data_IF_413532550338
#
_entry.id   IF_413532550338
#
_cell.length_a   1.000
_cell.length_b   1.000
_cell.length_c   1.000
_cell.angle_alpha   90.00
_cell.angle_beta   90.00
_cell.angle_gamma   90.00
#
_symmetry.space_group_name_H-M   'P 1'
#
loop_
_entity.id
_entity.type
_entity.pdbx_description
1 polymer ?
#
# COMPACT_ATOMS: atom_id res chain seq x y z
N UNK A 1 -4.57 16.96 9.69
CA UNK A 1 -3.78 16.30 10.65
C UNK A 1 -3.02 15.23 9.79
N UNK A 2 -1.59 14.98 10.16
CA UNK A 2 -0.78 13.98 9.95
C UNK A 2 -0.81 13.49 11.62
N UNK A 3 -0.54 12.17 11.39
CA UNK A 3 -0.20 11.13 12.77
C UNK A 3 1.30 11.49 12.89
N UNK A 4 1.73 10.93 14.31
CA UNK A 4 2.94 10.94 14.50
C UNK A 4 3.95 10.14 13.68
N UNK A 5 3.52 8.69 13.55
CA UNK A 5 3.61 7.78 12.68
C UNK A 5 4.13 8.22 10.90
N UNK A 6 2.98 9.16 10.18
CA UNK A 6 3.72 9.52 9.23
C UNK A 6 4.68 10.69 8.97
N UNK A 7 4.99 11.51 10.37
CA UNK A 7 5.79 12.36 10.11
C UNK A 7 7.12 11.28 10.36
N UNK A 8 7.01 10.81 10.67
CA UNK A 8 7.98 9.28 11.30
C UNK A 8 8.68 8.81 10.03
N UNK A 9 7.53 7.90 9.27
CA UNK A 9 8.20 7.73 8.26
C UNK A 9 8.66 8.77 6.74
N UNK A 10 8.21 9.86 6.54
CA UNK A 10 8.37 10.76 5.80
C UNK A 10 10.01 11.21 6.02
N UNK A 11 10.11 11.32 7.53
CA UNK A 11 11.29 11.54 7.92
C UNK A 11 12.82 10.74 7.36
N UNK A 12 13.72 10.88 7.20
CA UNK A 12 14.91 9.82 6.78
C UNK A 12 15.62 8.90 8.32
N UNK A 13 15.01 9.36 9.35
CA UNK A 13 15.33 8.44 10.46
C UNK A 13 13.98 7.44 10.47
N UNK A 14 14.48 6.36 9.28
CA UNK A 14 12.88 5.66 9.60
C UNK A 14 13.25 4.32 11.06
N UNK A 15 14.31 4.35 11.72
CA UNK A 15 14.46 3.70 13.27
C UNK A 15 12.92 4.06 14.20
N UNK A 16 12.55 5.67 14.25
CA UNK A 16 11.61 6.18 14.53
C UNK A 16 10.57 5.69 14.45
N UNK A 17 10.19 5.33 13.21
CA UNK A 17 8.91 4.92 12.27
C UNK A 17 8.39 3.60 12.85
N UNK A 18 9.81 2.51 12.78
CA UNK A 18 9.84 1.03 13.51
C UNK A 18 9.60 0.90 15.08
N UNK A 19 10.00 2.09 15.37
CA UNK A 19 9.99 1.95 16.93
C UNK A 19 8.16 2.19 17.58
N UNK A 20 7.61 3.48 16.90
CA UNK A 20 6.37 3.47 16.55
C UNK A 20 5.50 2.40 16.24
N UNK A 21 5.83 1.71 15.29
CA UNK A 21 4.94 0.53 14.99
C UNK A 21 5.25 -0.36 16.14
N UNK A 22 6.56 -0.67 16.57
CA UNK A 22 6.57 -2.07 17.67
C UNK A 22 5.55 -1.25 19.07
N UNK A 23 5.41 0.01 19.23
CA UNK A 23 4.70 0.49 20.22
C UNK A 23 3.06 0.34 19.82
N UNK A 24 3.28 -0.16 18.60
CA UNK A 24 1.36 -0.05 18.10
C UNK A 24 0.65 0.97 17.75
N UNK A 25 1.55 1.87 17.32
CA UNK A 25 1.07 3.14 16.39
C UNK A 25 -0.14 2.34 15.25
N UNK A 26 -1.20 3.00 15.18
CA UNK A 26 -2.03 2.87 13.73
C UNK A 26 -1.83 2.85 12.64
N UNK A 27 -1.34 1.92 11.81
CA UNK A 27 -0.31 2.16 10.21
C UNK A 27 -1.84 2.75 9.48
N UNK A 28 -3.48 2.46 9.80
CA UNK A 28 -4.70 2.40 8.85
C UNK A 28 -5.08 3.94 9.27
N UNK A 29 -4.49 4.54 10.07
CA UNK A 29 -5.22 6.07 10.15
C UNK A 29 -4.90 6.84 8.67
N UNK A 30 -5.46 7.75 8.15
CA UNK A 30 -5.54 8.61 7.30
C UNK A 30 -5.05 9.63 7.62
N UNK A 31 -4.22 10.72 7.16
CA UNK A 31 -4.07 11.94 7.09
C UNK A 31 -4.51 12.84 6.31
N UNK A 32 -4.18 14.05 6.17
CA UNK A 32 -5.29 15.09 5.14
C UNK A 32 -5.01 14.87 3.79
N UNK A 33 -4.37 14.26 3.18
CA UNK A 33 -4.51 13.53 2.24
C UNK A 33 -4.98 12.67 1.76
N UNK A 34 -5.79 11.87 2.69
CA UNK A 34 -6.41 10.38 3.19
C UNK A 34 -5.36 9.04 3.07
N UNK A 35 -3.93 9.49 3.23
CA UNK A 35 -2.78 8.53 3.09
C UNK A 35 -2.57 7.85 4.27
N UNK A 36 -2.75 6.63 4.09
CA UNK A 36 -2.13 5.60 5.41
C UNK A 36 -0.95 5.52 5.69
N UNK A 37 -0.38 5.31 6.83
CA UNK A 37 1.21 5.19 6.40
C UNK A 37 2.08 4.18 5.33
N UNK A 38 1.19 3.18 5.05
CA UNK A 38 1.56 2.39 3.87
C UNK A 38 1.36 2.90 2.75
N UNK A 39 0.93 4.50 2.26
CA UNK A 39 0.93 5.29 1.42
C UNK A 39 2.25 5.92 1.74
N UNK A 40 2.01 6.38 2.54
CA UNK A 40 3.64 7.11 2.91
C UNK A 40 4.95 7.08 2.61
N UNK A 41 4.81 5.47 3.00
CA UNK A 41 5.92 4.63 2.95
C UNK A 41 6.45 4.38 1.61
N UNK A 42 5.17 3.68 0.84
CA UNK A 42 5.48 3.90 -0.40
C UNK A 42 6.32 4.77 -1.20
N UNK A 43 5.44 6.07 -1.24
CA UNK A 43 5.68 7.62 -1.60
C UNK A 43 7.05 7.94 -2.11
N UNK A 44 7.70 7.41 -0.23
CA UNK A 44 9.05 8.18 0.41
C UNK A 44 9.62 6.74 0.10
N UNK A 45 9.81 5.84 -0.60
CA UNK A 45 10.83 4.63 -0.81
C UNK A 45 11.26 4.21 0.12
N UNK A 46 10.45 3.98 1.48
CA UNK A 46 10.69 3.18 2.64
C UNK A 46 10.09 1.95 2.63
N UNK A 47 11.56 0.39 2.25
CA UNK A 47 10.77 -0.63 2.01
C UNK A 47 10.77 -1.28 3.40
N UNK A 48 11.81 -1.09 4.08
CA UNK A 48 11.73 -1.46 5.17
C UNK A 48 10.42 -1.21 6.49
N UNK A 49 10.02 -0.04 5.97
CA UNK A 49 8.48 0.31 6.43
C UNK A 49 7.49 -0.26 6.35
N UNK A 50 7.59 -0.27 4.78
CA UNK A 50 6.58 -1.25 4.20
C UNK A 50 6.54 -2.49 4.42
N UNK A 51 7.19 -3.07 4.56
CA UNK A 51 7.37 -4.89 5.21
C UNK A 51 7.18 -5.08 6.25
N UNK A 52 7.60 -3.87 7.25
CA UNK A 52 7.45 -3.72 8.40
C UNK A 52 6.02 -3.99 9.08
N UNK A 53 4.83 -2.83 8.47
CA UNK A 53 3.32 -2.53 8.15
C UNK A 53 2.78 -3.78 7.79
N UNK A 54 3.09 -4.29 6.66
CA UNK A 54 2.73 -5.47 5.93
C UNK A 54 2.72 -7.02 6.82
N UNK A 55 4.08 -7.32 7.70
CA UNK A 55 4.37 -8.23 8.67
C UNK A 55 3.42 -7.76 9.93
N UNK A 56 3.12 -6.39 10.80
CA UNK A 56 2.53 -6.53 11.42
C UNK A 56 0.80 -6.55 11.03
N UNK A 57 0.57 -6.49 9.76
CA UNK A 57 -0.73 -6.81 9.41
C UNK A 57 -0.99 -8.42 9.07
N UNK A 58 0.03 -9.06 9.83
CA UNK A 58 0.17 -10.75 8.85
C UNK A 58 0.02 -11.23 9.84
N UNK A 59 1.17 -11.70 10.84
CA UNK A 59 1.01 -12.24 12.21
C UNK A 59 0.27 -12.21 13.21
N UNK A 60 -0.77 -13.06 13.52
CA UNK A 60 -2.04 -13.26 14.86
C UNK A 60 -2.31 -11.89 15.33
N UNK A 61 -1.21 -10.68 15.22
CA UNK A 61 -1.85 -9.45 15.82
C UNK A 61 -2.18 -8.73 14.50
N UNK A 62 -1.86 -9.13 13.29
CA UNK A 62 -2.28 -9.22 11.76
C UNK A 62 -3.92 -8.34 11.78
N UNK A 63 -3.76 -7.64 10.78
CA UNK A 63 -5.50 -7.18 10.84
C UNK A 63 -6.51 -7.82 11.65
N UNK A 64 -6.74 -7.60 12.85
CA UNK A 64 -8.01 -8.54 13.30
C UNK A 64 -9.25 -8.65 12.43
N UNK A 65 -9.52 -9.56 12.56
CA UNK A 65 -11.17 -9.82 11.94
C UNK A 65 -11.70 -8.42 11.94
N UNK A 66 -12.00 -8.39 13.55
CA UNK A 66 -12.41 -6.81 14.21
C UNK A 66 -12.06 -5.76 13.62
N UNK A 67 -11.23 -5.41 12.79
CA UNK A 67 -10.73 -4.35 12.24
C UNK A 67 -11.09 -4.30 10.75
N UNK A 68 -10.62 -5.55 9.89
CA UNK A 68 -11.22 -5.95 8.95
C UNK A 68 -13.04 -5.44 8.58
N UNK A 69 -14.08 -5.84 9.92
CA UNK A 69 -15.09 -6.28 9.72
C UNK A 69 -15.44 -4.83 10.31
N UNK A 70 -14.97 -3.78 11.06
CA UNK A 70 -14.89 -2.45 11.69
C UNK A 70 -15.05 -1.99 10.30
N UNK A 71 -13.79 -2.02 9.91
CA UNK A 71 -13.67 -0.81 8.15
C UNK A 71 -14.52 -1.19 6.86
N UNK A 72 -14.88 -2.73 7.06
CA UNK A 72 -15.76 -3.48 5.75
C UNK A 72 -14.64 -3.45 4.62
N UNK A 73 -13.42 -3.23 4.82
CA UNK A 73 -12.04 -3.46 3.83
C UNK A 73 -10.75 -3.83 4.46
N UNK A 74 -9.77 -4.51 3.67
CA UNK A 74 -8.89 -4.60 3.84
C UNK A 74 -8.10 -3.88 3.90
N UNK A 75 -7.73 -2.96 5.69
CA UNK A 75 -6.32 -1.59 5.26
C UNK A 75 -5.41 -1.17 4.53
N UNK A 76 -5.09 -2.40 3.65
CA UNK A 76 -4.06 -2.41 2.55
C UNK A 76 -4.32 -1.79 1.42
N UNK A 77 -5.69 -2.08 1.49
CA UNK A 77 -6.66 -1.16 0.22
C UNK A 77 -7.39 -0.62 0.79
N UNK A 78 -7.12 0.31 1.79
CA UNK A 78 -7.65 1.82 2.02
C UNK A 78 -7.25 2.79 1.01
N UNK A 79 -8.29 3.65 0.25
CA UNK A 79 -7.76 4.40 -0.65
C UNK A 79 -7.33 5.69 -0.26
N UNK A 80 -6.74 6.77 -0.45
CA UNK A 80 -6.51 8.18 -0.11
C UNK A 80 -7.42 8.91 -1.09
N UNK A 81 -7.45 10.40 -0.78
CA UNK A 81 -8.50 10.91 -1.34
C UNK A 81 -8.60 10.55 -2.85
N UNK A 82 -7.66 10.96 -3.77
CA UNK A 82 -7.47 10.36 -4.75
C UNK A 82 -8.34 8.97 -5.27
N UNK A 83 -8.34 8.23 -4.43
CA UNK A 83 -8.80 6.56 -4.54
C UNK A 83 -7.65 5.77 -4.58
N UNK A 84 -6.24 6.46 -4.52
CA UNK A 84 -5.26 5.60 -5.03
C UNK A 84 -5.08 4.29 -3.67
N UNK A 85 -4.63 3.12 -3.87
CA UNK A 85 -4.35 2.31 -2.73
C UNK A 85 -2.94 2.28 -2.45
N UNK A 86 -2.15 1.69 -1.74
CA UNK A 86 -0.46 1.92 -1.97
C UNK A 86 -0.11 1.23 -2.79
N UNK A 87 -0.98 0.41 -3.90
CA UNK A 87 -0.35 -0.58 -4.89
C UNK A 87 -0.62 0.44 -6.30
N UNK A 88 -1.40 1.12 -6.43
CA UNK A 88 -1.42 2.31 -7.08
C UNK A 88 -0.35 3.46 -7.33
N UNK A 89 0.20 3.63 -6.05
CA UNK A 89 1.07 4.60 -5.87
C UNK A 89 2.73 3.64 -5.95
N UNK A 90 2.73 2.44 -5.60
CA UNK A 90 3.63 1.44 -6.15
C UNK A 90 3.52 1.15 -7.47
N UNK A 91 2.88 1.70 -8.15
CA UNK A 91 3.26 1.50 -9.68
C UNK A 91 2.88 2.80 -10.45
N UNK A 92 2.78 4.00 -9.98
CA UNK A 92 3.27 5.10 -10.88
C UNK A 92 4.37 5.61 -11.30
N UNK A 93 5.40 4.88 -11.01
CA UNK A 93 6.93 5.33 -11.14
C UNK A 93 7.87 4.46 -11.50
N UNK A 94 8.42 4.80 -12.71
CA UNK A 94 9.66 3.82 -12.58
C UNK A 94 10.45 3.59 -12.16
N UNK A 95 11.09 3.58 -11.04
CA UNK A 95 11.95 3.69 -9.74
C UNK A 95 11.85 1.91 -10.16
N UNK A 96 12.83 1.78 -9.37
CA UNK A 96 13.30 0.07 -9.48
C UNK A 96 12.74 -0.54 -7.66
N UNK A 97 12.89 0.53 -6.79
CA UNK A 97 12.44 0.62 -5.96
C UNK A 97 11.22 0.27 -5.68
N UNK A 98 10.05 0.97 -6.60
CA UNK A 98 9.00 1.18 -6.63
C UNK A 98 8.20 -0.34 -7.44
N UNK A 99 8.81 -0.52 -8.30
CA UNK A 99 8.85 -2.50 -9.01
C UNK A 99 8.85 -3.30 -7.45
N UNK A 100 9.70 -2.89 -6.51
CA UNK A 100 9.60 -3.99 -5.28
C UNK A 100 8.78 -3.83 -4.69
N UNK A 101 8.16 -2.53 -4.37
CA UNK A 101 7.27 -2.51 -3.27
C UNK A 101 5.37 -3.24 -3.65
N UNK A 102 5.12 -2.89 -5.05
CA UNK A 102 4.10 -3.40 -6.30
C UNK A 102 4.22 -4.73 -5.76
N UNK A 103 5.31 -5.45 -6.27
CA UNK A 103 5.13 -6.97 -5.89
C UNK A 103 5.16 -7.34 -4.30
N UNK A 104 5.44 -6.65 -3.51
CA UNK A 104 5.72 -7.23 -1.73
C UNK A 104 3.83 -7.03 -1.89
N UNK A 105 3.21 -5.82 -2.17
CA UNK A 105 2.10 -5.84 -1.90
C UNK A 105 1.07 -6.64 -2.87
N UNK A 106 1.70 -6.97 -3.92
CA UNK A 106 0.25 -8.30 -4.40
C UNK A 106 1.04 -9.13 -3.55
N UNK A 107 1.97 -9.84 -3.55
CA UNK A 107 2.05 -11.07 -2.33
C UNK A 107 1.49 -11.29 -0.90
N UNK A 108 1.20 -9.63 -0.88
CA UNK A 108 0.47 -9.59 0.77
C UNK A 108 -0.82 -9.16 0.66
N UNK A 109 -1.45 -9.75 -0.39
CA UNK A 109 -2.95 -9.99 -0.85
C UNK A 109 -3.78 -8.25 -0.97
N UNK A 110 -2.68 -7.23 -1.58
CA UNK A 110 -3.31 -6.04 -2.17
C UNK A 110 -4.42 -6.46 -3.46
N UNK A 111 -5.51 -6.03 -3.42
CA UNK A 111 -6.44 -6.41 -4.27
C UNK A 111 -5.82 -4.44 -5.09
N UNK A 112 -5.83 -5.96 -6.75
CA UNK A 112 -5.31 -4.94 -7.88
C UNK A 112 -6.57 -4.27 -8.58
N UNK A 113 -7.82 -4.65 -7.94
CA UNK A 113 -9.00 -4.79 -8.94
C UNK A 113 -9.64 -3.34 -8.94
N UNK A 114 -9.34 -2.82 -7.32
CA UNK A 114 -9.75 -1.36 -6.96
C UNK A 114 -9.54 -0.29 -7.84
N UNK A 115 -10.37 0.83 -8.23
CA UNK A 115 -10.22 1.47 -9.25
C UNK A 115 -9.80 2.92 -8.58
N UNK A 116 -8.90 4.07 -8.72
CA UNK A 116 -9.12 5.37 -8.53
C UNK A 116 -9.78 6.12 -8.90
N UNK A 117 -10.46 7.59 -8.52
CA UNK A 117 -11.18 8.64 -9.04
C UNK A 117 -11.32 8.83 -10.53
N UNK A 118 -10.09 7.94 -11.45
CA UNK A 118 -10.05 7.98 -13.14
C UNK A 118 -10.77 6.97 -13.11
N UNK A 119 -10.97 6.29 -13.01
CA UNK A 119 -11.60 4.80 -13.05
C UNK A 119 -10.40 3.75 -13.80
N UNK A 120 -9.18 4.11 -12.84
CA UNK A 120 -7.74 3.44 -13.15
C UNK A 120 -7.60 2.39 -12.10
N UNK A 121 -7.32 1.35 -12.64
CA UNK A 121 -6.95 0.17 -11.95
C UNK A 121 -5.14 0.37 -11.45
N UNK A 122 -4.82 -0.61 -10.65
CA UNK A 122 -2.86 -1.21 -10.28
C UNK A 122 -3.12 -1.72 -12.09
N UNK A 123 -3.33 -2.15 -13.00
CA UNK A 123 -3.03 -2.68 -13.83
C UNK A 123 -2.80 -1.96 -14.83
N UNK A 124 -3.83 -0.70 -15.02
CA UNK A 124 -3.23 0.84 -15.91
C UNK A 124 -1.89 0.63 -15.61
N UNK A 125 -1.50 1.24 -14.61
CA UNK A 125 -0.39 1.57 -13.73
C UNK A 125 0.22 0.91 -14.24
N UNK A 126 0.63 -0.52 -14.17
CA UNK A 126 1.80 -1.06 -14.24
C UNK A 126 1.78 -0.98 -16.03
N UNK A 127 1.14 -1.63 -16.69
CA UNK A 127 0.90 -2.07 -18.22
C UNK A 127 1.56 0.22 -18.83
N UNK A 128 1.33 0.67 -18.62
CA UNK A 128 1.44 1.98 -19.00
C UNK A 128 3.26 2.36 -18.47
N UNK A 129 3.40 1.97 -17.70
CA UNK A 129 5.10 1.91 -17.29
C UNK A 129 6.07 0.50 -17.65
N UNK A 130 5.50 -0.62 -18.53
CA UNK A 130 5.88 -1.92 -19.29
C UNK A 130 6.05 -2.86 -18.09
N UNK A 131 5.64 -2.47 -17.16
CA UNK A 131 6.29 -3.63 -16.00
C UNK A 131 5.76 -5.18 -15.69
N UNK A 132 6.11 -5.70 -17.15
CA UNK A 132 5.94 -6.90 -17.41
C UNK A 132 5.69 -7.79 -16.47
N UNK A 133 6.55 -7.85 -15.50
CA UNK A 133 6.23 -8.99 -14.55
C UNK A 133 5.78 -8.68 -14.08
N UNK A 134 4.89 -7.47 -13.15
CA UNK A 134 3.78 -7.24 -12.36
C UNK A 134 2.79 -7.11 -13.20
N UNK A 135 2.96 -6.99 -14.53
CA UNK A 135 1.56 -7.34 -15.37
C UNK A 135 0.85 -8.23 -15.09
N UNK A 136 1.79 -9.96 -15.10
CA UNK A 136 1.86 -10.96 -15.22
C UNK A 136 1.02 -11.69 -13.64
N UNK A 137 2.08 -10.83 -12.73
CA UNK A 137 1.37 -11.30 -11.55
C UNK A 137 0.05 -10.93 -11.20
N UNK A 138 -0.59 -9.33 -11.93
CA UNK A 138 -1.72 -8.92 -11.35
C UNK A 138 -2.52 -9.65 -12.21
N UNK A 139 -2.47 -10.03 -13.29
CA UNK A 139 -3.71 -11.38 -14.04
C UNK A 139 -3.42 -12.25 -13.72
N UNK A 140 -2.28 -13.13 -13.22
CA UNK A 140 -2.31 -14.25 -12.34
C UNK A 140 -3.35 -14.16 -11.26
N UNK A 141 -3.08 -13.18 -10.37
CA UNK A 141 -4.47 -12.98 -9.39
C UNK A 141 -5.65 -12.98 -9.38
N UNK A 142 -6.00 -11.94 -11.03
CA UNK A 142 -7.39 -11.81 -11.50
C UNK A 142 -6.95 -11.35 -12.83
N UNK A 143 -7.23 -12.25 -13.72
CA UNK A 143 -7.82 -12.68 -15.10
C UNK A 143 -8.64 -11.73 -15.98
N UNK A 144 -9.18 -11.04 -15.15
CA UNK A 144 -10.35 -10.87 -15.98
C UNK A 144 -10.41 -9.53 -15.43
N UNK A 145 -9.51 -8.65 -15.02
CA UNK A 145 -8.79 -7.55 -15.25
C UNK A 145 -8.51 -7.07 -16.32
N UNK A 146 -7.91 -7.82 -17.56
CA UNK A 146 -7.27 -7.18 -18.94
C UNK A 146 -8.27 -6.32 -19.77
N UNK A 147 -9.52 -6.57 -19.25
CA UNK A 147 -10.61 -5.87 -20.13
C UNK A 147 -10.99 -4.61 -19.78
N UNK A 148 -10.42 -4.29 -18.75
CA UNK A 148 -11.59 -2.96 -17.43
C UNK A 148 -9.97 -1.71 -17.71
#
# INVERSE_FOLDING_TARGET
RSTALHLAVRSPREHVAMFLLEKGANPAIRDESGNTALHAAVLNLRINIVRKILHINSAAKGWSQTIINFLGRNPIDLQNHEGHTALHLALRSQSFFVISAGMILLENGANPALVDRLGMTALHAAAANGLVNTVIKILDINPNLINL
#
